data_IF_116541765869
#
_entry.id   IF_116541765869
#
_cell.length_a   1.000
_cell.length_b   1.000
_cell.length_c   1.000
_cell.angle_alpha   90.00
_cell.angle_beta   90.00
_cell.angle_gamma   90.00
#
_symmetry.space_group_name_H-M   'P 1'
#
loop_
_entity.id
_entity.type
_entity.pdbx_description
1 polymer ?
#
# COMPACT_ATOMS: atom_id res chain seq x y z
N UNK A 1 -10.89 -20.18 -17.92
CA UNK A 1 -12.39 -19.81 -17.25
C UNK A 1 -12.00 -18.15 -16.95
N UNK A 2 -12.64 -17.13 -17.45
CA UNK A 2 -12.89 -15.70 -17.40
C UNK A 2 -13.56 -15.35 -16.01
N UNK A 3 -13.43 -14.33 -15.24
CA UNK A 3 -14.13 -13.73 -14.05
C UNK A 3 -14.25 -12.70 -14.40
N UNK A 4 -14.69 -11.57 -13.94
CA UNK A 4 -14.82 -9.85 -13.88
C UNK A 4 -15.37 -9.78 -12.30
N UNK A 5 -14.39 -8.23 -11.95
CA UNK A 5 -14.44 -8.36 -10.77
C UNK A 5 -15.19 -6.64 -10.00
N UNK A 6 -15.80 -6.72 -9.32
CA UNK A 6 -16.01 -4.25 -9.69
C UNK A 6 -15.54 -4.42 -8.04
N UNK A 7 -14.31 -3.63 -7.47
CA UNK A 7 -14.16 -3.29 -6.44
C UNK A 7 -14.13 -1.97 -5.98
N UNK A 8 -14.51 -1.52 -4.86
CA UNK A 8 -14.54 -0.41 -4.14
C UNK A 8 -13.18 0.38 -3.93
N UNK A 9 -13.36 1.48 -4.20
CA UNK A 9 -11.88 2.07 -4.42
C UNK A 9 -10.88 2.05 -2.94
N UNK A 10 -11.95 1.65 -2.04
CA UNK A 10 -10.99 1.07 -0.90
C UNK A 10 -9.95 -0.27 -1.08
N UNK A 11 -10.80 -1.54 -1.63
CA UNK A 11 -10.82 -2.69 -1.61
C UNK A 11 -9.47 -2.79 -3.31
N UNK A 12 -9.63 -1.78 -4.19
CA UNK A 12 -8.73 -1.37 -5.24
C UNK A 12 -7.36 -1.16 -4.27
N UNK A 13 -7.48 -0.23 -3.84
CA UNK A 13 -5.95 0.01 -2.99
C UNK A 13 -5.56 -0.96 -1.98
N UNK A 14 -6.38 -1.74 -1.46
CA UNK A 14 -6.03 -2.89 -0.54
C UNK A 14 -5.10 -4.32 -1.91
N UNK A 15 -5.61 -4.27 -2.58
CA UNK A 15 -5.59 -4.82 -3.85
C UNK A 15 -3.79 -4.68 -4.64
N UNK A 16 -4.07 -3.55 -4.65
CA UNK A 16 -2.20 -2.58 -5.34
C UNK A 16 -1.58 -3.01 -3.59
N UNK A 17 -2.11 -2.70 -2.74
CA UNK A 17 -1.03 -2.65 -1.42
C UNK A 17 -0.19 -4.02 -1.26
N UNK A 18 -1.12 -5.22 -1.61
CA UNK A 18 -0.76 -6.75 -1.41
C UNK A 18 -0.13 -7.50 -2.51
N UNK A 19 -0.11 -6.68 -3.60
CA UNK A 19 0.40 -6.81 -5.14
C UNK A 19 1.81 -6.29 -4.56
N UNK A 20 2.26 -5.06 -4.10
CA UNK A 20 3.13 -4.55 -4.53
C UNK A 20 4.43 -4.84 -2.92
N UNK A 21 3.79 -5.16 -1.53
CA UNK A 21 4.38 -5.91 -0.69
C UNK A 21 5.10 -7.24 -0.85
N UNK A 22 4.21 -8.41 -2.21
CA UNK A 22 4.70 -9.55 -3.08
C UNK A 22 5.36 -9.59 -3.89
N UNK A 23 6.12 -8.25 -3.94
CA UNK A 23 7.11 -8.22 -5.20
C UNK A 23 8.73 -8.80 -4.40
N UNK A 24 9.37 -9.08 -4.89
CA UNK A 24 10.63 -10.04 -4.80
C UNK A 24 11.70 -9.11 -4.56
N UNK A 25 11.46 -7.59 -5.08
CA UNK A 25 12.29 -6.56 -5.13
C UNK A 25 12.23 -5.89 -3.85
N UNK A 26 10.96 -5.45 -3.45
CA UNK A 26 10.50 -4.72 -2.02
C UNK A 26 10.82 -5.92 -1.14
N UNK A 27 10.11 -7.41 -1.06
CA UNK A 27 11.05 -7.95 -0.16
C UNK A 27 12.12 -7.78 0.50
N UNK A 28 13.33 -7.84 -0.80
CA UNK A 28 14.83 -7.91 -0.83
C UNK A 28 15.02 -6.11 -0.21
N UNK A 29 14.37 -5.81 -0.66
CA UNK A 29 15.00 -3.75 -0.19
C UNK A 29 14.51 -3.87 1.04
N UNK A 30 13.12 -4.56 1.81
CA UNK A 30 12.62 -4.50 3.21
C UNK A 30 14.05 -5.53 4.12
N UNK A 31 14.09 -6.08 3.43
CA UNK A 31 15.43 -7.02 4.54
C UNK A 31 16.73 -6.52 4.52
N UNK A 32 17.95 -6.06 3.44
CA UNK A 32 18.71 -5.44 3.20
C UNK A 32 18.68 -4.05 2.47
N UNK A 33 17.60 -3.10 2.74
CA UNK A 33 17.78 -1.94 2.55
C UNK A 33 17.26 -1.04 2.79
N UNK A 34 16.53 -0.21 1.99
CA UNK A 34 15.26 0.91 2.57
C UNK A 34 14.95 0.88 1.50
N UNK A 35 12.82 1.17 1.86
CA UNK A 35 12.08 1.59 1.37
C UNK A 35 11.61 3.43 1.69
N UNK A 36 11.63 4.03 0.60
CA UNK A 36 10.72 4.87 0.85
C UNK A 36 9.29 4.83 0.57
N UNK A 37 8.37 5.46 1.31
CA UNK A 37 7.39 5.25 1.40
C UNK A 37 6.41 6.91 1.20
N UNK A 38 6.20 7.30 -0.17
CA UNK A 38 6.04 8.59 -0.55
C UNK A 38 4.31 8.72 0.22
N UNK A 39 3.62 9.82 0.49
CA UNK A 39 2.78 10.30 0.62
C UNK A 39 1.33 9.85 -0.44
N UNK A 40 0.31 9.85 -0.43
CA UNK A 40 -0.63 9.33 -1.25
C UNK A 40 -1.50 8.23 -0.59
N UNK A 41 -3.29 8.50 -0.53
CA UNK A 41 -4.24 7.20 0.02
C UNK A 41 -3.81 5.61 -0.34
N UNK A 42 -3.41 5.60 -1.80
CA UNK A 42 -2.82 4.54 -1.83
C UNK A 42 -1.59 4.01 -1.32
N UNK A 43 -0.52 4.57 -1.01
CA UNK A 43 0.33 4.48 -0.28
C UNK A 43 0.53 4.10 1.17
N UNK A 44 -0.93 4.72 1.77
CA UNK A 44 -1.28 3.92 3.45
C UNK A 44 -1.24 2.66 2.62
N UNK A 45 -1.83 1.95 2.27
CA UNK A 45 -2.51 0.84 2.02
C UNK A 45 -1.11 -0.24 2.11
N UNK A 46 -0.42 0.36 1.28
CA UNK A 46 0.92 -0.52 0.70
C UNK A 46 1.82 -0.37 2.16
N UNK A 47 1.54 0.33 2.71
CA UNK A 47 2.81 1.05 4.14
C UNK A 47 1.93 -0.22 5.50
N UNK A 48 0.22 -0.09 5.15
CA UNK A 48 0.19 -1.38 6.28
C UNK A 48 0.59 -2.69 5.65
N UNK A 49 0.51 -3.02 4.69
CA UNK A 49 0.81 -4.37 4.35
C UNK A 49 2.52 -4.58 4.35
N UNK A 50 3.60 -3.89 4.00
CA UNK A 50 4.66 -3.83 4.61
C UNK A 50 4.73 -3.56 5.67
N UNK A 51 4.14 -3.23 6.90
CA UNK A 51 4.02 -3.18 8.23
C UNK A 51 3.41 -4.26 9.22
N UNK A 52 2.86 -4.89 8.51
CA UNK A 52 1.38 -5.79 8.53
C UNK A 52 0.68 -5.70 9.90
N UNK A 53 0.69 -4.14 9.82
CA UNK A 53 -0.17 -3.55 11.07
C UNK A 53 -1.16 -2.50 10.11
N UNK A 54 -2.05 -2.24 10.81
CA UNK A 54 -3.04 -0.82 10.46
C UNK A 54 -2.55 0.17 11.05
N UNK A 55 -2.18 1.32 9.91
CA UNK A 55 -2.03 3.01 10.58
C UNK A 55 -2.92 4.25 10.37
N UNK A 56 -2.76 5.16 11.07
CA UNK A 56 -4.02 6.51 10.62
C UNK A 56 -3.63 6.56 9.45
N UNK A 57 -4.52 6.18 8.02
CA UNK A 57 -4.80 6.11 6.69
C UNK A 57 -4.73 8.05 6.96
N UNK A 58 -5.29 8.76 7.46
CA UNK A 58 -5.94 10.10 7.29
C UNK A 58 -4.61 11.12 7.29
N UNK A 59 -3.41 10.75 7.36
CA UNK A 59 -2.06 11.48 7.47
C UNK A 59 -1.35 11.25 6.00
N UNK A 60 -2.16 10.34 5.14
CA UNK A 60 -1.59 10.20 3.71
C UNK A 60 -2.23 10.65 2.90
N UNK A 61 -3.39 11.45 3.18
CA UNK A 61 -4.33 11.83 2.55
C UNK A 61 -4.23 13.36 1.52
N UNK A 62 -4.64 14.12 0.44
CA UNK A 62 -4.31 15.10 0.17
C UNK A 62 -4.95 16.18 0.63
N UNK A 63 -4.25 17.48 1.23
CA UNK A 63 -5.25 18.60 1.82
C UNK A 63 -4.76 18.72 3.50
N UNK A 64 -3.98 17.83 4.00
CA UNK A 64 -3.44 17.97 5.51
C UNK A 64 -2.18 18.78 5.23
N UNK A 65 -2.44 19.97 6.01
CA UNK A 65 -1.92 20.96 6.16
C UNK A 65 -0.68 20.41 7.83
N UNK A 66 0.26 20.95 7.16
CA UNK A 66 1.79 20.97 8.34
C UNK A 66 1.18 21.21 9.68
#
# INVERSE_FOLDING_TARGET
>A
MQAMFTLTPAESKRLIGKGVAALPEIQHAQKNGYLLVGRGSTNAYILEELLGKKIKKEGYTAGQGI
#
